data_IF_095275494650
#
_entry.id   IF_095275494650
#
_cell.length_a   1.000
_cell.length_b   1.000
_cell.length_c   1.000
_cell.angle_alpha   90.00
_cell.angle_beta   90.00
_cell.angle_gamma   90.00
#
_symmetry.space_group_name_H-M   'P 1'
#
loop_
_entity.id
_entity.type
_entity.pdbx_description
1 polymer ?
#
# COMPACT_ATOMS: atom_id res chain seq x y z
N UNK A 1 37.26 -14.45 -28.61
CA UNK A 1 36.61 -14.51 -27.31
C UNK A 1 36.78 -13.11 -26.36
N UNK A 2 35.72 -12.97 -26.08
CA UNK A 2 35.45 -11.67 -25.39
C UNK A 2 36.38 -11.53 -24.15
N UNK A 3 37.19 -9.83 -24.42
CA UNK A 3 38.04 -9.51 -23.55
C UNK A 3 37.95 -9.44 -22.38
N UNK A 4 36.81 -9.21 -21.99
CA UNK A 4 36.14 -8.60 -20.62
C UNK A 4 36.19 -9.49 -19.05
N UNK A 5 36.20 -11.60 -19.41
CA UNK A 5 36.50 -12.20 -18.19
C UNK A 5 37.97 -12.76 -18.95
N UNK A 6 38.63 -12.89 -18.03
CA UNK A 6 40.10 -13.54 -17.85
C UNK A 6 39.70 -15.44 -18.20
N UNK A 7 40.14 -16.01 -18.86
CA UNK A 7 39.84 -17.80 -18.58
C UNK A 7 40.55 -18.24 -17.25
N UNK A 8 39.71 -19.09 -16.22
CA UNK A 8 40.20 -18.86 -15.25
C UNK A 8 41.46 -19.75 -15.31
N UNK A 9 41.18 -20.93 -15.94
CA UNK A 9 42.32 -22.36 -16.26
C UNK A 9 43.72 -21.37 -16.75
N UNK A 10 44.01 -19.94 -16.87
CA UNK A 10 45.65 -19.54 -17.44
C UNK A 10 45.61 -18.57 -16.49
N UNK A 11 44.84 -17.87 -15.49
CA UNK A 11 44.62 -16.41 -14.70
C UNK A 11 45.24 -16.92 -13.27
N UNK A 12 46.07 -16.52 -12.83
CA UNK A 12 46.56 -16.76 -11.42
C UNK A 12 45.25 -16.34 -10.42
N UNK A 13 44.75 -17.32 -9.57
CA UNK A 13 43.83 -16.62 -8.60
C UNK A 13 42.91 -15.92 -9.06
N UNK A 14 42.34 -17.40 -10.13
CA UNK A 14 40.45 -17.20 -10.28
C UNK A 14 40.54 -18.98 -10.10
N UNK A 15 39.53 -19.14 -9.53
CA UNK A 15 39.60 -20.76 -9.22
C UNK A 15 38.51 -21.34 -10.37
N UNK A 16 38.84 -22.31 -10.99
CA UNK A 16 37.95 -22.99 -12.22
C UNK A 16 36.67 -23.33 -11.40
N UNK A 17 35.62 -22.15 -11.34
CA UNK A 17 33.98 -22.84 -11.46
C UNK A 17 34.23 -22.24 -9.45
N UNK A 18 32.21 -22.12 -9.39
CA UNK A 18 31.50 -21.10 -8.36
C UNK A 18 31.72 -22.11 -7.29
N UNK A 19 32.80 -21.89 -6.58
CA UNK A 19 33.10 -22.62 -5.28
C UNK A 19 32.28 -21.95 -3.78
N UNK A 20 30.89 -21.42 -4.34
CA UNK A 20 29.99 -21.73 -3.09
C UNK A 20 29.20 -23.28 -3.06
N UNK A 21 29.64 -23.74 -2.27
CA UNK A 21 28.54 -25.58 -2.17
C UNK A 21 26.98 -24.97 -2.21
N UNK A 22 26.24 -25.71 -3.19
CA UNK A 22 24.94 -25.51 -3.39
C UNK A 22 24.69 -25.77 -2.17
N UNK A 23 23.81 -25.22 -0.86
CA UNK A 23 23.99 -25.67 0.24
C UNK A 23 23.89 -24.29 1.03
N UNK A 24 24.25 -23.35 0.75
CA UNK A 24 23.76 -21.94 1.12
C UNK A 24 22.53 -21.81 0.06
N UNK A 25 21.80 -22.31 1.05
CA UNK A 25 19.74 -22.04 1.05
C UNK A 25 20.06 -20.75 1.44
N UNK A 26 19.52 -19.58 0.55
CA UNK A 26 19.59 -18.30 0.93
C UNK A 26 18.75 -18.17 2.08
N UNK A 27 18.90 -17.43 2.89
CA UNK A 27 18.52 -17.21 4.29
C UNK A 27 17.14 -17.12 4.08
N UNK A 28 16.43 -18.11 5.04
CA UNK A 28 15.28 -18.12 4.67
C UNK A 28 14.14 -16.68 4.50
N UNK A 29 14.01 -16.41 3.12
CA UNK A 29 13.26 -15.04 2.78
C UNK A 29 11.76 -14.77 3.29
N UNK A 30 11.64 -15.69 4.52
CA UNK A 30 10.23 -15.84 5.43
C UNK A 30 10.79 -14.34 6.31
N UNK A 31 10.31 -13.64 5.35
CA UNK A 31 10.59 -11.96 6.84
C UNK A 31 9.83 -10.60 5.68
N UNK A 32 9.10 -11.15 4.88
CA UNK A 32 7.97 -10.40 4.77
C UNK A 32 7.17 -9.56 5.68
N UNK A 33 7.73 -9.17 6.83
CA UNK A 33 7.20 -9.09 8.08
C UNK A 33 7.81 -8.19 8.81
N UNK A 34 8.45 -7.38 8.85
CA UNK A 34 8.80 -6.19 9.57
C UNK A 34 7.71 -6.07 11.07
N UNK A 35 8.81 -6.17 12.22
CA UNK A 35 7.61 -6.11 13.70
C UNK A 35 6.80 -5.37 13.54
N UNK A 36 5.43 -6.48 13.59
CA UNK A 36 3.72 -6.19 14.13
C UNK A 36 3.40 -4.60 13.52
N UNK A 37 3.77 -4.22 12.26
CA UNK A 37 2.88 -3.04 11.52
C UNK A 37 1.85 -3.06 11.37
N UNK A 38 0.80 -2.93 12.66
CA UNK A 38 -0.52 -2.29 12.16
C UNK A 38 -1.11 -0.89 11.54
N UNK A 39 -1.38 -1.16 10.10
CA UNK A 39 -1.23 -0.23 9.58
C UNK A 39 -2.44 0.97 10.08
N UNK A 40 -1.82 1.97 10.13
CA UNK A 40 -2.29 3.23 10.68
C UNK A 40 -3.90 3.36 10.44
N UNK A 41 -4.40 3.59 11.54
CA UNK A 41 -5.85 3.12 11.66
C UNK A 41 -6.71 4.75 11.21
N UNK A 42 -7.30 4.42 9.54
CA UNK A 42 -8.18 5.91 9.18
C UNK A 42 -8.96 5.98 10.50
N UNK A 43 -8.97 7.22 11.14
CA UNK A 43 -10.29 8.08 11.86
C UNK A 43 -11.27 8.22 11.33
N UNK A 44 -12.65 7.83 12.02
CA UNK A 44 -14.01 8.16 11.24
C UNK A 44 -14.50 9.16 11.13
N UNK A 45 -13.78 9.90 12.12
CA UNK A 45 -14.69 11.19 12.47
C UNK A 45 -14.93 11.87 11.45
N UNK A 46 -14.10 12.49 10.20
CA UNK A 46 -14.14 13.04 8.97
C UNK A 46 -15.24 12.72 8.13
N UNK A 47 -15.45 11.36 8.04
CA UNK A 47 -16.48 10.49 6.90
C UNK A 47 -17.90 10.80 7.37
N UNK A 48 -18.09 10.47 9.00
CA UNK A 48 -18.89 10.59 9.57
C UNK A 48 -19.52 12.17 9.76
N UNK A 49 -18.72 13.62 10.05
CA UNK A 49 -19.07 14.65 9.99
C UNK A 49 -19.59 15.17 8.48
N UNK A 50 -19.10 14.68 7.29
CA UNK A 50 -19.70 14.45 6.23
C UNK A 50 -20.93 14.28 5.94
N UNK A 51 -20.89 13.62 6.32
CA UNK A 51 -22.47 12.04 6.50
C UNK A 51 -23.54 13.15 7.41
N UNK A 52 -23.47 13.75 8.09
CA UNK A 52 -23.91 14.03 9.11
C UNK A 52 -24.54 15.53 8.83
N UNK A 53 -23.22 16.29 7.68
CA UNK A 53 -23.67 17.36 7.36
C UNK A 53 -24.59 17.45 6.25
N UNK A 54 -24.33 16.21 5.03
CA UNK A 54 -25.19 16.09 3.84
C UNK A 54 -26.83 15.62 4.32
N UNK A 55 -26.58 14.74 5.45
CA UNK A 55 -28.20 14.20 5.84
C UNK A 55 -28.91 15.63 6.64
N UNK A 56 -27.68 16.74 7.29
CA UNK A 56 -28.64 17.68 7.95
C UNK A 56 -29.32 18.65 6.60
N UNK A 57 -28.62 18.34 5.35
CA UNK A 57 -28.76 19.59 4.52
C UNK A 57 -30.11 19.07 3.36
N UNK A 58 -30.08 17.71 3.26
CA UNK A 58 -31.18 17.30 2.65
C UNK A 58 -32.12 17.14 3.71
N UNK A 59 -32.58 17.11 4.80
CA UNK A 59 -33.62 17.23 5.60
C UNK A 59 -34.30 18.78 5.63
N UNK A 60 -33.14 19.82 5.44
CA UNK A 60 -33.56 21.40 5.46
C UNK A 60 -34.37 21.60 4.07
N UNK A 61 -33.47 20.89 2.70
CA UNK A 61 -34.12 21.08 1.30
C UNK A 61 -35.47 20.63 1.41
N UNK A 62 -35.56 19.48 1.81
CA UNK A 62 -36.78 17.79 1.74
C UNK A 62 -38.20 19.09 2.71
N UNK A 63 -37.75 19.86 3.88
CA UNK A 63 -38.55 20.41 4.32
C UNK A 63 -39.00 21.67 3.79
N UNK A 64 -37.79 22.20 3.42
CA UNK A 64 -38.21 23.85 2.59
C UNK A 64 -39.25 23.51 1.61
N UNK A 65 -38.72 22.53 0.47
CA UNK A 65 -39.86 21.54 -0.80
C UNK A 65 -41.46 21.62 0.29
N UNK A 66 -41.28 20.44 1.12
CA UNK A 66 -42.34 20.13 1.74
C UNK A 66 -43.38 21.70 2.05
N UNK A 67 -43.07 22.57 2.68
CA UNK A 67 -43.14 23.40 3.20
C UNK A 67 -43.54 24.70 2.18
N UNK A 68 -42.93 24.61 1.09
CA UNK A 68 -43.54 25.67 -0.21
C UNK A 68 -44.50 24.84 -0.68
N UNK A 69 -44.51 23.65 -0.87
CA UNK A 69 -45.90 22.79 -1.25
C UNK A 69 -47.55 23.04 -0.49
N UNK A 70 -47.22 22.80 0.71
CA UNK A 70 -48.02 22.75 1.60
C UNK A 70 -48.70 24.74 1.87
N UNK A 71 -47.98 25.34 1.16
CA UNK A 71 -48.23 27.10 1.46
C UNK A 71 -47.25 27.84 2.92
N UNK A 72 -46.49 26.99 3.28
CA UNK A 72 -46.02 27.55 4.41
C UNK A 72 -45.33 28.32 3.88
N UNK A 73 -44.61 28.73 3.00
CA UNK A 73 -43.80 29.70 2.55
C UNK A 73 -44.52 30.38 1.04
N UNK A 74 -45.21 31.68 1.46
CA UNK A 74 -46.10 31.84 0.08
C UNK A 74 -45.24 32.78 -0.20
#
# INVERSE_FOLDING_TARGET
>A
MNAQNPDPDVTAGLEAGGSVTPGDTPPAETGIGGPNHEPPQRSRVMPIVIICVVVLLAILIAGGLIGRVVGLFG
#
